data_IF_245313962746
#
_entry.id   IF_245313962746
#
_cell.length_a   1.000
_cell.length_b   1.000
_cell.length_c   1.000
_cell.angle_alpha   90.00
_cell.angle_beta   90.00
_cell.angle_gamma   90.00
#
_symmetry.space_group_name_H-M   'P 1'
#
loop_
_entity.id
_entity.type
_entity.pdbx_description
1 polymer ?
#
# COMPACT_ATOMS: atom_id res chain seq x y z
N UNK A 1 4.82 2.30 -20.50
CA UNK A 1 3.99 0.83 -19.85
C UNK A 1 2.94 0.90 -19.70
N UNK A 2 1.82 -0.29 -20.06
CA UNK A 2 0.48 -0.58 -19.46
C UNK A 2 -0.02 -0.81 -18.04
N UNK A 3 -0.67 -0.44 -17.61
CA UNK A 3 -0.98 0.01 -15.66
C UNK A 3 -1.16 -1.54 -15.61
N UNK A 4 -1.10 -2.71 -13.95
CA UNK A 4 -1.83 -3.55 -13.60
C UNK A 4 -0.77 -4.51 -14.87
N UNK A 5 0.10 -4.68 -15.30
CA UNK A 5 0.86 -5.42 -16.19
C UNK A 5 2.45 -5.91 -14.95
N UNK A 6 2.64 -7.15 -15.64
CA UNK A 6 3.96 -7.76 -14.73
C UNK A 6 5.14 -7.30 -16.10
N UNK A 7 6.25 -6.17 -15.33
CA UNK A 7 7.23 -7.10 -17.10
C UNK A 7 8.64 -7.61 -15.82
N UNK A 8 9.28 -8.52 -16.86
CA UNK A 8 10.20 -9.08 -16.37
C UNK A 8 11.31 -7.80 -17.28
N UNK A 9 12.21 -7.61 -16.42
CA UNK A 9 13.14 -6.72 -17.20
C UNK A 9 14.80 -6.68 -15.83
N UNK A 10 15.76 -6.25 -16.46
CA UNK A 10 17.07 -5.78 -15.67
C UNK A 10 17.09 -4.69 -15.06
N UNK A 11 17.71 -4.73 -13.71
CA UNK A 11 17.53 -3.67 -13.18
C UNK A 11 19.12 -3.45 -12.97
N UNK A 12 19.55 -1.69 -14.27
CA UNK A 12 20.60 -1.90 -14.15
C UNK A 12 20.96 -0.58 -13.38
N UNK A 13 21.97 -0.07 -12.84
CA UNK A 13 22.57 0.78 -12.78
C UNK A 13 23.19 1.70 -13.58
N UNK A 14 22.28 2.49 -13.95
CA UNK A 14 22.63 4.23 -15.22
C UNK A 14 24.08 4.36 -15.29
N UNK A 15 24.83 4.67 -13.96
CA UNK A 15 26.00 5.09 -14.03
C UNK A 15 26.90 4.37 -14.04
N UNK A 16 27.36 3.18 -13.75
CA UNK A 16 27.80 1.97 -13.45
C UNK A 16 27.85 0.96 -15.15
N UNK A 17 26.61 1.10 -15.28
CA UNK A 17 25.82 0.26 -16.56
C UNK A 17 26.15 -1.02 -16.12
N UNK A 18 25.92 -1.54 -14.68
CA UNK A 18 26.43 -2.98 -14.19
C UNK A 18 24.82 -3.03 -13.65
N UNK A 19 24.51 -4.30 -14.01
CA UNK A 19 23.06 -4.92 -13.38
C UNK A 19 23.03 -5.73 -12.50
N UNK A 20 22.08 -5.36 -11.85
CA UNK A 20 22.14 -5.56 -9.91
C UNK A 20 21.02 -6.27 -9.89
N UNK A 21 20.05 -6.68 -11.12
CA UNK A 21 19.21 -7.78 -10.53
C UNK A 21 18.53 -7.95 -11.62
N UNK A 22 17.53 -9.25 -11.81
CA UNK A 22 16.55 -9.66 -12.78
C UNK A 22 15.33 -9.68 -11.90
N UNK A 23 15.00 -8.61 -12.48
CA UNK A 23 13.29 -8.36 -11.48
C UNK A 23 11.94 -8.24 -12.10
N UNK A 24 10.71 -8.12 -11.64
CA UNK A 24 9.41 -8.20 -12.02
C UNK A 24 8.59 -6.37 -11.46
N UNK A 25 8.74 -5.53 -12.54
CA UNK A 25 7.95 -4.41 -12.47
C UNK A 25 6.79 -4.42 -12.68
N UNK A 26 5.72 -3.71 -11.60
CA UNK A 26 4.42 -3.47 -11.79
C UNK A 26 3.91 -2.14 -11.70
N UNK A 27 3.64 -1.50 -12.74
CA UNK A 27 3.35 -0.05 -12.33
C UNK A 27 1.73 -0.07 -12.49
N UNK A 28 1.04 0.38 -11.20
CA UNK A 28 -0.41 1.10 -11.01
C UNK A 28 -0.16 2.69 -11.01
N UNK A 29 -1.65 2.64 -11.94
CA UNK A 29 -2.08 4.06 -12.52
C UNK A 29 -2.85 4.68 -11.40
N UNK A 30 -2.95 6.10 -10.94
CA UNK A 30 -4.14 6.76 -9.82
C UNK A 30 -5.47 6.29 -11.13
N UNK A 31 -6.26 5.56 -10.53
CA UNK A 31 -6.64 6.15 -8.71
C UNK A 31 -6.73 4.63 -8.61
N UNK A 32 -6.19 3.19 -9.35
CA UNK A 32 -6.30 2.07 -9.15
C UNK A 32 -4.49 1.81 -8.86
N UNK A 33 -4.00 2.30 -7.36
CA UNK A 33 -3.14 1.76 -6.78
C UNK A 33 -3.73 1.86 -5.12
N UNK A 34 -2.88 1.28 -4.44
CA UNK A 34 -2.57 1.35 -3.11
C UNK A 34 -3.11 2.33 -2.45
N UNK A 35 -2.44 3.76 -2.36
CA UNK A 35 -2.34 4.88 -2.31
C UNK A 35 -3.65 5.66 -3.11
N UNK A 36 -4.13 5.43 -4.54
CA UNK A 36 -4.68 5.90 -5.09
C UNK A 36 -4.40 7.38 -5.92
N UNK A 37 -2.75 6.70 -5.90
CA UNK A 37 -1.70 7.76 -6.54
C UNK A 37 -1.25 6.55 -7.61
N UNK A 38 -0.19 7.27 -8.69
CA UNK A 38 0.90 6.15 -9.27
C UNK A 38 1.68 5.52 -8.12
N UNK A 39 1.88 3.99 -8.42
CA UNK A 39 2.91 3.35 -7.75
C UNK A 39 3.56 2.36 -8.96
N UNK A 40 4.70 2.07 -8.48
CA UNK A 40 5.47 1.47 -9.15
C UNK A 40 5.80 0.13 -7.98
N UNK A 41 5.63 -0.86 -8.50
CA UNK A 41 6.11 -2.43 -7.55
C UNK A 41 7.60 -2.72 -8.44
N UNK A 42 8.73 -3.36 -7.60
CA UNK A 42 9.59 -3.88 -7.93
C UNK A 42 9.84 -5.07 -7.18
N UNK A 43 9.86 -6.16 -7.78
CA UNK A 43 10.01 -7.18 -6.94
C UNK A 43 11.41 -8.03 -7.36
N UNK A 44 12.65 -8.00 -6.38
CA UNK A 44 13.97 -8.18 -6.51
C UNK A 44 14.13 -9.89 -6.05
N UNK A 45 15.09 -10.27 -6.46
CA UNK A 45 15.60 -11.33 -5.13
C UNK A 45 16.07 -11.01 -4.21
N UNK A 46 15.66 -12.20 -3.10
CA UNK A 46 15.37 -11.88 -1.32
C UNK A 46 16.80 -11.39 -0.99
N UNK A 47 17.65 -11.16 -1.19
CA UNK A 47 18.90 -10.71 -1.03
C UNK A 47 19.25 -9.27 -0.15
N UNK A 48 19.10 -9.27 1.40
CA UNK A 48 19.07 -7.83 2.10
C UNK A 48 20.47 -7.18 1.39
N UNK A 49 21.38 -7.41 0.92
CA UNK A 49 21.98 -6.79 0.60
C UNK A 49 21.96 -6.11 -1.01
N UNK A 50 21.21 -6.60 -1.88
CA UNK A 50 20.58 -6.51 -3.13
C UNK A 50 19.79 -5.86 -2.76
N UNK A 51 18.62 -5.52 -2.50
CA UNK A 51 17.75 -5.01 -1.87
C UNK A 51 18.19 -3.42 -1.24
N UNK A 52 19.04 -3.08 -0.49
CA UNK A 52 19.56 -2.46 -0.16
C UNK A 52 20.42 -1.59 -1.05
N UNK A 53 20.94 -2.26 -1.82
CA UNK A 53 22.00 -1.52 -3.38
C UNK A 53 20.46 -1.26 -4.14
N UNK A 54 19.48 -1.72 -4.80
CA UNK A 54 18.70 -1.13 -5.40
C UNK A 54 17.74 -0.34 -4.75
N UNK A 55 17.79 -0.20 -3.20
CA UNK A 55 16.70 1.14 -2.68
C UNK A 55 18.01 2.37 -2.98
N UNK A 56 19.26 2.14 -2.62
CA UNK A 56 20.24 3.01 -2.46
C UNK A 56 20.45 3.63 -4.03
N UNK A 57 19.87 2.58 -5.12
CA UNK A 57 20.09 3.13 -6.06
C UNK A 57 18.62 4.45 -6.82
N UNK A 58 17.60 4.07 -6.37
CA UNK A 58 16.54 4.39 -6.48
C UNK A 58 16.28 5.80 -5.81
N UNK A 59 16.85 5.74 -4.70
CA UNK A 59 17.16 6.97 -3.75
C UNK A 59 18.24 8.33 -4.68
N UNK A 60 19.18 7.43 -5.37
CA UNK A 60 19.86 9.12 -6.10
C UNK A 60 19.68 9.33 -7.48
N UNK A 61 18.41 8.34 -7.72
CA UNK A 61 17.69 8.79 -8.72
C UNK A 61 16.95 9.45 -8.49
N UNK A 62 16.39 10.36 -6.77
CA UNK A 62 15.45 11.14 -6.73
C UNK A 62 14.33 10.91 -5.82
N UNK A 63 14.41 9.19 -5.69
CA UNK A 63 13.23 9.07 -5.10
C UNK A 63 14.10 9.20 -3.28
N UNK A 64 12.86 9.37 -1.89
CA UNK A 64 13.08 8.95 -1.05
C UNK A 64 12.69 8.30 -0.04
N UNK A 65 13.27 7.79 1.38
CA UNK A 65 12.78 6.56 1.78
C UNK A 65 11.21 6.93 2.40
N UNK A 66 9.89 5.96 2.26
CA UNK A 66 8.93 6.80 3.11
C UNK A 66 8.96 6.44 4.42
N UNK A 67 8.26 7.49 5.13
CA UNK A 67 8.14 7.37 6.88
C UNK A 67 7.41 6.28 7.13
N UNK A 68 7.38 5.72 8.40
CA UNK A 68 6.47 4.42 8.68
C UNK A 68 5.08 4.33 8.85
N UNK A 69 4.34 3.84 8.22
CA UNK A 69 3.00 4.21 7.91
C UNK A 69 2.67 4.91 6.46
N UNK A 70 3.70 5.74 5.57
CA UNK A 70 2.99 6.72 4.81
C UNK A 70 2.48 6.32 3.80
N UNK A 71 2.51 4.62 3.26
CA UNK A 71 1.58 4.70 1.70
C UNK A 71 -0.05 4.21 2.78
N UNK A 72 0.08 4.12 4.24
CA UNK A 72 -1.41 3.63 4.49
C UNK A 72 -2.15 5.43 4.74
N UNK A 73 -1.11 6.22 5.39
CA UNK A 73 -1.85 7.45 5.42
C UNK A 73 -2.26 8.35 3.98
N UNK A 74 -1.14 8.01 2.80
CA UNK A 74 -1.65 8.40 1.41
C UNK A 74 -2.34 8.13 0.65
N UNK A 75 -3.09 6.55 1.49
CA UNK A 75 -4.33 5.56 1.02
C UNK A 75 -5.31 6.61 1.91
N UNK A 76 -5.70 6.70 3.41
CA UNK A 76 -6.28 7.44 4.01
C UNK A 76 -6.76 8.94 3.40
N UNK A 77 -5.66 9.80 3.20
CA UNK A 77 -5.82 11.45 2.93
C UNK A 77 -6.81 11.24 1.27
N UNK A 78 -6.23 10.48 0.30
CA UNK A 78 -7.00 10.12 -1.39
C UNK A 78 -8.36 9.53 -0.69
N UNK A 79 -8.87 9.14 0.14
CA UNK A 79 -9.95 8.74 0.34
C UNK A 79 -10.06 6.65 -0.36
N UNK A 80 -9.27 6.20 -0.16
CA UNK A 80 -8.90 4.82 -0.58
C UNK A 80 -9.27 4.18 0.65
N UNK A 81 -9.39 4.23 1.77
CA UNK A 81 -9.50 3.56 3.13
C UNK A 81 -9.81 4.51 4.11
N UNK A 82 -10.62 5.00 4.93
CA UNK A 82 -11.44 5.02 6.22
C UNK A 82 -10.20 5.04 7.25
N UNK A 83 -10.33 6.07 8.18
CA UNK A 83 -9.22 5.75 9.63
C UNK A 83 -9.46 4.78 10.21
N UNK A 84 -10.56 3.91 10.35
CA UNK A 84 -10.57 2.66 11.46
C UNK A 84 -10.09 1.68 10.29
N UNK A 85 -10.20 1.56 9.03
CA UNK A 85 -9.21 0.31 8.17
C UNK A 85 -7.93 0.84 8.29
N UNK A 86 -7.34 1.96 8.16
CA UNK A 86 -6.31 2.51 8.37
C UNK A 86 -5.40 2.09 9.57
N UNK A 87 -6.02 2.35 10.97
CA UNK A 87 -5.57 1.62 11.89
C UNK A 87 -5.62 0.35 11.94
N UNK A 88 -6.51 -0.24 11.23
CA UNK A 88 -6.51 -2.06 11.15
C UNK A 88 -5.34 -2.76 10.64
N UNK A 89 -4.50 -1.75 9.63
CA UNK A 89 -3.27 -2.30 8.89
C UNK A 89 -2.20 -2.72 9.76
N UNK A 90 -2.20 -1.66 11.20
CA UNK A 90 -0.92 -1.67 11.96
C UNK A 90 -1.72 -2.97 12.78
N UNK A 91 -2.25 -3.08 12.68
CA UNK A 91 -2.92 -4.54 13.55
C UNK A 91 -3.43 -5.95 13.25
N UNK A 92 -3.09 -5.43 11.53
CA UNK A 92 -3.27 -6.84 10.90
C UNK A 92 -1.68 -7.03 10.46
N UNK A 93 -0.65 -6.32 10.51
CA UNK A 93 0.97 -6.71 10.66
C UNK A 93 1.26 -6.68 12.24
N UNK A 94 0.59 -6.82 13.33
CA UNK A 94 1.07 -7.40 14.66
C UNK A 94 0.28 -8.34 15.16
N UNK A 95 -0.73 -8.94 14.19
CA UNK A 95 -1.46 -9.96 15.16
C UNK A 95 -1.03 -11.03 15.26
N UNK A 96 -0.91 -11.82 16.09
CA UNK A 96 -0.24 -12.89 16.54
C UNK A 96 -0.80 -14.15 17.05
N UNK A 97 -2.35 -13.72 16.56
CA UNK A 97 -3.25 -15.31 16.91
C UNK A 97 -3.95 -14.65 16.16
N UNK A 98 -4.98 -16.19 15.53
CA UNK A 98 -6.13 -16.15 15.06
C UNK A 98 -7.35 -14.98 15.27
N UNK A 99 -7.28 -15.41 16.24
CA UNK A 99 -8.33 -14.02 16.51
C UNK A 99 -8.13 -12.35 16.82
N UNK A 100 -6.94 -12.13 16.77
CA UNK A 100 -6.36 -10.58 16.50
C UNK A 100 -6.50 -10.93 15.09
N UNK A 101 -5.91 -11.70 14.19
CA UNK A 101 -6.22 -11.61 12.77
C UNK A 101 -7.37 -11.36 12.25
N UNK A 102 -8.72 -11.99 13.11
CA UNK A 102 -9.79 -12.08 11.88
C UNK A 102 -10.53 -10.76 12.48
N UNK A 103 -10.43 -10.48 13.88
CA UNK A 103 -10.41 -8.79 14.04
C UNK A 103 -9.84 -7.84 13.47
N UNK A 104 -9.08 -7.53 13.22
CA UNK A 104 -8.37 -6.63 12.30
C UNK A 104 -8.64 -7.02 10.93
N UNK A 105 -9.27 -8.13 10.31
CA UNK A 105 -9.64 -8.20 9.28
C UNK A 105 -11.16 -7.41 8.72
N UNK A 106 -11.53 -7.85 9.83
CA UNK A 106 -13.21 -7.55 9.83
C UNK A 106 -13.02 -5.77 10.21
N UNK A 107 -12.37 -5.14 10.69
CA UNK A 107 -11.91 -3.33 10.66
C UNK A 107 -11.55 -3.21 9.18
N UNK A 108 -10.54 -3.31 8.88
CA UNK A 108 -9.76 -3.29 7.20
C UNK A 108 -10.99 -3.40 6.31
N UNK A 109 -11.92 -4.35 6.56
CA UNK A 109 -12.73 -4.79 5.42
C UNK A 109 -14.05 -3.91 5.58
N UNK A 110 -14.13 -2.39 6.36
CA UNK A 110 -15.21 -2.06 6.93
C UNK A 110 -16.19 -2.42 7.83
N UNK A 111 -16.36 -3.10 7.96
CA UNK A 111 -17.51 -3.44 8.64
C UNK A 111 -17.81 -2.47 10.24
N UNK A 112 -16.69 -1.94 10.80
CA UNK A 112 -16.80 -1.34 11.69
C UNK A 112 -17.98 0.20 11.22
N UNK A 113 -17.42 0.52 9.58
CA UNK A 113 -17.92 2.00 9.21
C UNK A 113 -19.17 1.51 8.03
N UNK A 114 -19.48 0.57 7.96
CA UNK A 114 -20.88 0.05 7.61
C UNK A 114 -21.99 0.10 8.97
N UNK A 115 -21.56 -0.05 10.15
CA UNK A 115 -22.73 -0.08 11.39
C UNK A 115 -22.53 1.25 11.32
N UNK A 116 -21.79 2.24 11.42
CA UNK A 116 -21.89 3.72 12.08
C UNK A 116 -22.55 4.06 10.77
N UNK A 117 -22.50 4.04 9.46
CA UNK A 117 -23.24 4.15 8.11
C UNK A 117 -25.00 4.06 8.99
N UNK A 118 -24.70 2.86 8.94
CA UNK A 118 -26.32 2.57 9.27
C UNK A 118 -27.14 2.67 10.14
N UNK A 119 -26.42 3.07 11.44
CA UNK A 119 -26.78 4.12 12.25
C UNK A 119 -27.39 5.49 12.08
N UNK A 120 -26.18 6.31 11.41
CA UNK A 120 -26.49 7.66 11.09
C UNK A 120 -27.41 7.66 10.22
N UNK A 121 -27.44 6.86 9.06
CA UNK A 121 -29.03 7.12 8.19
C UNK A 121 -30.23 6.54 8.79
N UNK A 122 -30.48 5.38 9.76
CA UNK A 122 -31.51 5.67 10.60
C UNK A 122 -31.69 6.52 12.04
N UNK A 123 -30.36 7.20 12.36
CA UNK A 123 -30.90 8.26 13.21
C UNK A 123 -31.26 10.00 12.00
N UNK A 124 -31.00 9.73 10.84
CA UNK A 124 -30.85 10.69 10.17
C UNK A 124 -32.93 10.75 9.27
N UNK A 125 -33.01 9.61 9.60
CA UNK A 125 -34.63 9.49 9.14
C UNK A 125 -35.49 9.56 9.84
N UNK A 126 -35.10 9.58 11.28
CA UNK A 126 -35.77 9.58 12.60
C UNK A 126 -36.16 11.44 13.06
N UNK A 127 -35.01 11.87 12.16
CA UNK A 127 -34.79 13.76 12.62
C UNK A 127 -36.40 13.96 11.25
N UNK A 128 -36.17 13.41 10.00
CA UNK A 128 -36.73 13.61 8.89
C UNK A 128 -38.52 13.78 8.95
N UNK A 129 -38.66 13.07 9.99
CA UNK A 129 -40.01 12.90 10.36
C UNK A 129 -40.59 14.17 11.50
#
# INVERSE_FOLDING_TARGET
MQPNRVYFGEVVDPDTGKMLDRALLIPFRAPRSYTGEDIAELHCHGSPYLLRRVLDLVCRLGARLAQPGEFTMRAFLNGKIDLAQAEAVADLIRARSEAQLRSALALHTGALSQKAQSLSDALLSLLAT
#
